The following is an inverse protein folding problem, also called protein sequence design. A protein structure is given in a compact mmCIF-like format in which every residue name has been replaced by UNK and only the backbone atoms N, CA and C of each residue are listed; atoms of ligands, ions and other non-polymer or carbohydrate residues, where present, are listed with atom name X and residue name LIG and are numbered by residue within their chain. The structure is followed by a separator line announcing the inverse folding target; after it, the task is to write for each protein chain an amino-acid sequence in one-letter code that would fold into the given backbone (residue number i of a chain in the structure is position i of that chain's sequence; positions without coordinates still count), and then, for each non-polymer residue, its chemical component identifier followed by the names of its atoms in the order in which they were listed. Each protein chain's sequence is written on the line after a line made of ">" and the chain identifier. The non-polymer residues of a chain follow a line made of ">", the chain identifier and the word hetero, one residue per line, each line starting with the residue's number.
data_IF_610475032424
#
_entry.id   IF_610475032424
#
_cell.length_a   1.000
_cell.length_b   1.000
_cell.length_c   1.000
_cell.angle_alpha   90.00
_cell.angle_beta   90.00
_cell.angle_gamma   90.00
#
_symmetry.space_group_name_H-M   'P 1'
#
loop_
_entity.id
_entity.type
_entity.pdbx_description
1 polymer ?
#
# COMPACT_ATOMS: atom_id res chain seq x y z
N UNK A 1 16.85 41.83 6.84
CA UNK A 1 15.80 40.25 6.47
C UNK A 1 14.73 40.30 6.30
N UNK A 2 14.05 40.07 5.12
CA UNK A 2 12.30 40.43 5.08
C UNK A 2 11.87 39.35 5.57
N UNK A 3 10.86 38.95 6.71
CA UNK A 3 10.55 38.43 7.17
C UNK A 3 8.96 37.82 6.80
N UNK A 4 8.89 36.81 5.84
CA UNK A 4 7.55 36.22 5.68
C UNK A 4 6.55 36.84 6.79
N UNK A 5 5.43 37.86 7.00
CA UNK A 5 4.70 37.92 7.60
C UNK A 5 3.95 36.49 8.26
N UNK A 6 3.12 35.28 6.91
CA UNK A 6 2.80 34.13 7.56
C UNK A 6 3.52 33.16 8.25
N UNK A 7 4.93 33.62 8.45
CA UNK A 7 5.37 32.75 9.57
C UNK A 7 5.14 32.89 11.15
N UNK A 8 4.71 34.64 11.30
CA UNK A 8 4.48 35.04 12.83
C UNK A 8 2.23 35.11 12.97
N UNK A 9 1.83 34.46 12.52
CA UNK A 9 0.54 34.61 12.34
C UNK A 9 0.14 33.59 13.63
N UNK A 10 -0.49 34.58 14.64
CA UNK A 10 -1.20 33.62 15.88
C UNK A 10 -2.31 33.27 15.38
N UNK A 11 -2.93 31.92 15.83
CA UNK A 11 -3.71 30.66 16.03
C UNK A 11 -4.55 31.36 17.12
N UNK A 12 -5.84 31.39 17.13
CA UNK A 12 -6.63 31.78 18.30
C UNK A 12 -7.96 31.30 17.91
N UNK A 13 -8.49 30.90 16.77
CA UNK A 13 -9.59 30.35 16.30
C UNK A 13 -9.45 29.07 15.45
N UNK A 14 -10.06 27.99 15.45
CA UNK A 14 -10.24 26.90 14.41
C UNK A 14 -10.50 27.30 12.98
N UNK A 15 -11.06 28.78 12.57
CA UNK A 15 -10.66 29.13 11.51
C UNK A 15 -9.42 29.44 10.79
N UNK A 16 -8.18 30.30 11.67
CA UNK A 16 -6.84 30.39 11.73
C UNK A 16 -5.94 29.06 11.86
N UNK A 17 -6.63 28.24 12.51
CA UNK A 17 -5.78 27.27 12.28
C UNK A 17 -6.10 26.34 11.26
N UNK A 18 -6.99 26.00 10.70
CA UNK A 18 -7.03 25.99 9.20
C UNK A 18 -6.36 26.29 8.26
N UNK A 19 -6.50 28.11 8.21
CA UNK A 19 -5.38 29.05 7.36
C UNK A 19 -4.01 28.33 7.26
N UNK A 20 -3.68 27.83 8.97
CA UNK A 20 -2.63 27.88 8.94
C UNK A 20 -2.06 26.31 8.50
N UNK A 21 -2.94 25.40 8.44
CA UNK A 21 -2.79 24.20 7.95
C UNK A 21 -2.29 23.77 6.48
N UNK A 22 -3.45 24.67 5.62
CA UNK A 22 -2.96 24.90 4.62
C UNK A 22 -1.73 25.72 3.86
N UNK A 23 -1.63 26.60 4.97
CA UNK A 23 -0.16 27.17 4.62
C UNK A 23 0.83 26.21 4.36
N UNK A 24 0.67 25.87 6.00
CA UNK A 24 1.87 24.45 6.53
C UNK A 24 1.70 23.70 4.79
N UNK A 25 0.47 23.04 4.65
CA UNK A 25 0.80 21.82 3.11
C UNK A 25 1.31 21.82 2.11
N UNK A 26 1.02 23.78 1.98
CA UNK A 26 1.68 24.08 0.48
C UNK A 26 3.01 24.44 0.86
N UNK A 27 3.55 24.52 2.11
CA UNK A 27 5.31 24.75 1.52
C UNK A 27 5.93 23.48 1.51
N UNK A 28 5.16 22.19 2.05
CA UNK A 28 5.65 20.67 2.01
C UNK A 28 5.55 20.56 0.38
N UNK A 29 4.02 21.12 0.22
CA UNK A 29 3.87 20.36 -1.77
C UNK A 29 4.53 21.25 -2.31
N UNK A 30 5.24 22.55 -2.12
CA UNK A 30 6.18 22.96 -3.17
C UNK A 30 7.60 22.76 -2.65
N UNK A 31 8.27 22.22 -1.71
CA UNK A 31 9.40 21.60 -2.06
C UNK A 31 9.50 20.52 -2.73
N UNK A 32 8.24 19.34 -2.61
CA UNK A 32 8.35 18.08 -3.81
C UNK A 32 8.32 18.54 -4.91
N UNK A 33 7.68 19.70 -5.47
CA UNK A 33 7.07 19.99 -6.58
C UNK A 33 8.79 20.73 -7.22
N UNK A 34 9.31 21.42 -6.49
CA UNK A 34 10.74 22.10 -6.76
C UNK A 34 11.73 21.04 -7.22
N UNK A 35 11.69 19.80 -6.21
CA UNK A 35 12.55 18.16 -6.06
C UNK A 35 11.80 17.63 -7.53
N UNK A 36 11.02 18.35 -8.30
CA UNK A 36 10.29 17.47 -9.57
C UNK A 36 9.42 16.20 -9.50
N UNK A 37 9.00 16.05 -8.32
CA UNK A 37 8.20 15.28 -8.19
C UNK A 37 6.50 16.44 -8.57
N UNK A 38 5.58 15.15 -9.12
CA UNK A 38 4.58 15.42 -9.77
C UNK A 38 3.52 15.39 -8.96
N UNK A 39 2.67 16.55 -8.29
CA UNK A 39 1.34 16.24 -7.99
C UNK A 39 0.47 16.95 -8.70
N UNK A 40 -0.70 16.09 -8.85
CA UNK A 40 -1.83 16.19 -9.34
C UNK A 40 -2.66 16.91 -8.67
N UNK A 41 -3.44 17.88 -8.72
CA UNK A 41 -4.35 18.81 -8.01
C UNK A 41 -4.12 18.79 -6.42
N UNK A 42 -2.38 19.28 -6.37
CA UNK A 42 -2.10 19.46 -5.14
C UNK A 42 -2.95 20.13 -3.98
N UNK A 43 -3.84 20.73 -4.15
CA UNK A 43 -4.57 21.23 -2.95
C UNK A 43 -5.63 20.36 -2.61
N UNK A 44 -5.79 18.93 -3.19
CA UNK A 44 -6.83 17.75 -2.57
C UNK A 44 -5.98 16.76 -2.51
N UNK A 45 -4.38 16.74 -2.41
CA UNK A 45 -3.63 16.04 -1.82
C UNK A 45 -3.03 16.23 -0.32
N UNK A 46 -2.51 15.58 0.67
CA UNK A 46 -2.40 15.32 1.88
C UNK A 46 -1.06 14.89 2.25
N UNK A 47 0.00 15.63 2.70
CA UNK A 47 1.19 15.12 3.37
C UNK A 47 1.84 15.54 4.34
N UNK A 48 1.99 14.40 5.23
CA UNK A 48 2.67 14.87 6.53
C UNK A 48 4.23 15.10 6.46
N UNK A 49 4.40 15.77 7.61
CA UNK A 49 5.96 16.15 7.46
C UNK A 49 7.03 15.30 7.61
N UNK A 50 6.88 13.86 8.39
CA UNK A 50 8.03 12.73 7.61
C UNK A 50 8.08 12.06 6.86
N UNK A 51 7.25 12.65 5.80
CA UNK A 51 7.00 11.28 4.33
C UNK A 51 8.30 12.20 3.81
N UNK A 52 8.65 11.19 3.12
CA UNK A 52 9.20 11.77 1.83
C UNK A 52 9.55 11.04 0.20
N UNK A 53 9.50 11.58 -0.86
CA UNK A 53 9.44 10.94 -2.36
C UNK A 53 10.62 11.71 -2.91
N UNK A 54 11.00 10.85 -4.10
CA UNK A 54 11.88 10.53 -4.32
C UNK A 54 12.28 9.71 -5.64
N UNK A 55 12.60 10.46 -6.92
CA UNK A 55 12.87 9.88 -8.23
C UNK A 55 11.80 10.28 -9.12
N UNK A 56 11.47 9.70 -10.04
CA UNK A 56 10.43 9.75 -10.64
C UNK A 56 8.72 9.59 -10.70
N UNK A 57 8.46 10.14 -9.06
CA UNK A 57 7.29 9.69 -8.59
C UNK A 57 5.80 10.98 -8.95
N UNK A 58 4.86 10.08 -9.01
CA UNK A 58 3.66 10.61 -9.19
C UNK A 58 2.30 10.28 -8.00
N UNK A 59 2.15 11.52 -7.79
CA UNK A 59 0.92 11.79 -6.46
C UNK A 59 -0.45 12.22 -7.42
N UNK A 60 -1.82 11.46 -7.25
CA UNK A 60 -2.38 11.89 -8.17
C UNK A 60 -3.44 12.84 -6.83
N UNK A 61 -4.79 13.72 -7.57
CA UNK A 61 -5.35 13.90 -6.37
C UNK A 61 -6.01 12.95 -4.87
N UNK A 62 -6.32 14.02 -4.27
CA UNK A 62 -7.07 12.69 -2.98
C UNK A 62 -6.12 12.03 -2.23
N UNK A 63 -5.07 11.59 -2.84
CA UNK A 63 -4.01 11.13 -1.91
C UNK A 63 -3.48 11.45 -0.32
N UNK A 64 -3.52 10.50 0.45
CA UNK A 64 -2.85 11.22 1.40
C UNK A 64 -1.49 10.04 1.84
N UNK A 65 -0.77 10.60 2.32
CA UNK A 65 0.72 10.33 2.37
C UNK A 65 0.84 10.87 3.96
N UNK A 66 1.19 9.98 4.85
CA UNK A 66 1.03 9.59 6.72
C UNK A 66 2.52 8.94 6.90
N UNK A 67 2.32 9.33 8.25
CA UNK A 67 3.68 9.36 9.44
C UNK A 67 5.17 9.06 8.42
N UNK A 68 5.93 8.28 8.30
CA UNK A 68 7.36 8.11 8.01
C UNK A 68 7.09 7.71 6.69
N UNK A 69 6.18 7.50 5.71
CA UNK A 69 6.00 6.98 4.46
C UNK A 69 7.12 6.83 3.49
N UNK A 70 8.11 6.28 2.92
CA UNK A 70 8.93 6.56 1.29
C UNK A 70 8.40 6.36 0.10
N UNK A 71 7.96 7.11 -0.49
CA UNK A 71 7.63 6.96 -1.59
C UNK A 71 8.94 7.10 -3.01
N UNK A 72 9.43 5.67 -3.83
CA UNK A 72 10.23 5.97 -4.75
C UNK A 72 9.88 5.80 -5.96
N UNK A 73 10.28 6.67 -7.05
CA UNK A 73 9.87 5.97 -8.50
C UNK A 73 9.03 5.41 -8.49
N UNK A 74 7.45 5.56 -7.70
CA UNK A 74 6.30 5.35 -7.66
C UNK A 74 4.99 6.04 -8.09
N UNK A 75 4.18 5.62 -8.34
CA UNK A 75 3.06 6.56 -8.95
C UNK A 75 1.37 6.11 -8.24
N UNK A 76 1.54 6.56 -7.22
CA UNK A 76 0.35 7.01 -6.13
C UNK A 76 -0.98 7.28 -6.88
N UNK A 77 -1.97 6.70 -7.33
CA UNK A 77 -3.48 6.63 -8.17
C UNK A 77 -4.16 7.16 -6.42
N UNK A 78 -5.27 8.24 -7.33
CA UNK A 78 -6.29 8.74 -6.77
C UNK A 78 -7.09 8.13 -5.63
N UNK A 79 -6.97 8.82 -4.24
CA UNK A 79 -7.61 8.59 -3.32
C UNK A 79 -7.24 7.07 -2.49
N UNK A 80 -5.86 6.94 -3.02
CA UNK A 80 -4.74 6.05 -2.02
C UNK A 80 -4.32 6.74 -0.55
N UNK A 81 -4.08 6.06 0.37
CA UNK A 81 -3.80 6.20 1.11
C UNK A 81 -2.31 5.32 1.59
N UNK A 82 -1.26 6.17 1.90
CA UNK A 82 -0.46 5.36 2.21
C UNK A 82 0.59 5.30 4.05
N UNK A 83 0.31 4.81 5.15
CA UNK A 83 0.97 5.05 6.33
C UNK A 83 1.88 4.54 6.69
N UNK A 84 3.42 5.50 6.82
CA UNK A 84 4.50 4.56 7.57
C UNK A 84 4.75 2.97 6.45
N UNK A 85 4.91 3.53 5.54
CA UNK A 85 5.27 1.93 4.33
C UNK A 85 6.43 2.64 3.75
N UNK A 86 6.63 1.65 2.75
CA UNK A 86 7.97 2.05 1.70
C UNK A 86 6.95 1.47 0.34
N UNK A 87 7.30 2.18 -0.50
CA UNK A 87 6.85 2.10 -1.49
C UNK A 87 7.95 2.21 -2.32
N UNK A 88 8.11 1.35 -3.79
CA UNK A 88 9.52 1.49 -4.82
C UNK A 88 8.95 0.78 -5.48
N UNK A 89 9.27 1.68 -6.78
CA UNK A 89 9.24 1.27 -8.04
C UNK A 89 7.78 0.42 -8.51
N UNK A 90 6.72 1.51 -7.70
CA UNK A 90 5.40 0.50 -8.14
C UNK A 90 4.27 1.63 -8.19
N UNK A 91 3.54 0.78 -8.15
CA UNK A 91 2.10 1.63 -8.61
C UNK A 91 0.66 1.21 -7.70
N UNK A 92 0.27 1.92 -7.15
CA UNK A 92 -0.98 1.81 -5.84
C UNK A 92 -1.76 2.67 -6.46
N UNK A 93 -3.16 1.44 -6.55
CA UNK A 93 -4.68 2.01 -6.21
C UNK A 93 -4.95 2.31 -7.61
N UNK A 94 -6.33 2.94 -8.06
CA UNK A 94 -6.80 4.09 -7.13
C UNK A 94 -7.44 3.47 -5.82
N UNK A 95 -7.83 4.50 -4.65
CA UNK A 95 -8.40 3.78 -3.44
C UNK A 95 -8.01 2.72 -2.71
N UNK A 96 -6.57 2.70 -3.08
CA UNK A 96 -6.31 1.50 -2.19
C UNK A 96 -5.85 2.22 -1.06
N UNK A 97 -4.91 0.96 0.36
CA UNK A 97 -4.60 1.65 1.61
C UNK A 97 -3.32 0.46 2.01
N UNK A 98 -2.22 1.16 1.81
CA UNK A 98 -0.84 0.84 2.50
C UNK A 98 -1.13 1.32 3.74
N UNK A 99 -1.02 -0.23 5.03
CA UNK A 99 -1.04 0.45 6.34
C UNK A 99 0.36 0.75 6.95
N UNK A 100 0.91 0.60 8.30
CA UNK A 100 2.13 0.51 8.27
C UNK A 100 2.67 -0.62 8.29
N UNK A 101 3.68 -0.80 8.28
CA UNK A 101 5.09 -1.48 8.20
C UNK A 101 5.04 -2.52 6.85
N UNK A 102 4.44 -1.57 5.91
CA UNK A 102 4.34 -2.17 4.31
C UNK A 102 5.53 -2.30 3.73
N UNK A 103 6.11 -2.82 3.22
CA UNK A 103 7.04 -2.84 2.12
C UNK A 103 6.45 -3.48 0.47
N UNK A 104 6.82 -2.53 -0.15
CA UNK A 104 5.90 -2.49 -2.25
C UNK A 104 7.27 -2.25 -2.97
N UNK A 105 7.54 -3.81 -3.26
CA UNK A 105 8.78 -3.34 -4.47
C UNK A 105 8.23 -3.58 -6.08
N UNK A 106 8.92 -3.22 -6.55
CA UNK A 106 8.00 -3.46 -7.83
C UNK A 106 6.36 -4.08 -8.22
N UNK A 107 5.73 -4.27 -7.06
CA UNK A 107 4.67 -4.19 -7.16
C UNK A 107 3.31 -3.41 -7.46
N UNK A 108 2.32 -4.13 -7.91
CA UNK A 108 1.09 -3.52 -8.63
C UNK A 108 -0.22 -4.11 -7.45
N UNK A 109 -0.35 -2.31 -7.09
CA UNK A 109 -2.01 -2.86 -5.94
C UNK A 109 -2.81 -1.81 -6.79
N UNK A 110 -3.58 -2.71 -6.82
CA UNK A 110 -4.79 -2.06 -7.71
C UNK A 110 -5.89 -1.60 -7.15
N UNK A 111 -7.76 -1.73 -6.71
CA UNK A 111 -8.81 -0.96 -6.63
C UNK A 111 -9.03 -1.55 -5.10
N UNK A 112 -9.25 -1.22 -4.29
CA UNK A 112 -9.66 -1.62 -2.89
C UNK A 112 -9.08 -2.94 -2.53
N UNK A 113 -7.63 -2.33 -2.80
CA UNK A 113 -6.54 -3.39 -1.71
C UNK A 113 -5.91 -2.51 -0.55
N UNK A 114 -5.91 -3.39 0.00
CA UNK A 114 -5.84 -3.30 2.15
C UNK A 114 -4.12 -3.98 1.99
N UNK A 115 -2.81 -3.26 2.44
CA UNK A 115 -1.70 -4.35 3.12
C UNK A 115 -1.38 -3.82 4.55
N UNK A 116 -1.44 -4.73 5.21
CA UNK A 116 -0.49 -4.34 6.68
C UNK A 116 0.49 -5.40 7.04
N UNK A 117 1.61 -4.97 7.34
CA UNK A 117 2.99 -5.60 7.51
C UNK A 117 3.00 -6.67 6.36
N UNK A 118 3.02 -6.18 5.39
CA UNK A 118 3.33 -7.09 4.03
C UNK A 118 4.67 -6.74 3.41
N UNK A 119 5.34 -7.79 2.91
CA UNK A 119 6.50 -7.14 2.36
C UNK A 119 6.28 -7.71 0.49
N UNK A 120 6.17 -7.28 0.01
CA UNK A 120 5.35 -7.56 -1.62
C UNK A 120 6.82 -7.31 -2.41
N UNK A 121 7.06 -8.19 -2.87
CA UNK A 121 8.33 -7.86 -4.41
C UNK A 121 8.21 -8.44 -5.42
N UNK A 122 7.99 -7.68 -6.60
CA UNK A 122 7.40 -8.16 -7.67
C UNK A 122 5.94 -8.87 -7.84
N UNK A 123 4.98 -8.18 -7.54
CA UNK A 123 3.87 -9.15 -7.00
C UNK A 123 2.45 -8.31 -7.66
N UNK A 124 1.27 -8.75 -8.21
CA UNK A 124 0.29 -8.20 -8.94
C UNK A 124 -1.02 -8.28 -7.77
N UNK A 125 -1.48 -7.36 -7.02
CA UNK A 125 -3.00 -7.71 -6.40
C UNK A 125 -3.63 -6.64 -7.11
N UNK A 126 -4.85 -6.26 -7.53
CA UNK A 126 -5.18 -5.83 -8.92
C UNK A 126 -6.65 -5.31 -8.13
N UNK A 127 -7.38 -6.10 -7.26
CA UNK A 127 -8.57 -5.78 -7.04
C UNK A 127 -9.33 -6.46 -5.23
N UNK A 128 -9.68 -5.70 -4.45
CA UNK A 128 -10.63 -5.80 -3.39
C UNK A 128 -9.69 -7.00 -2.75
N UNK A 129 -8.51 -6.57 -2.05
CA UNK A 129 -7.67 -7.55 -1.12
C UNK A 129 -7.46 -7.41 0.20
N UNK A 130 -7.19 -8.21 0.99
CA UNK A 130 -6.40 -7.79 2.02
C UNK A 130 -5.23 -8.61 2.55
N UNK A 131 -4.41 -8.08 1.91
CA UNK A 131 -3.02 -8.40 2.48
C UNK A 131 -2.16 -8.62 3.76
N UNK A 132 -2.44 -9.06 4.86
CA UNK A 132 -1.87 -8.49 6.02
C UNK A 132 -0.95 -9.44 6.71
N UNK A 133 0.03 -9.25 7.32
CA UNK A 133 1.22 -9.98 7.92
C UNK A 133 1.85 -11.55 6.99
N UNK A 134 1.43 -10.45 5.88
CA UNK A 134 2.22 -11.73 4.78
C UNK A 134 3.90 -11.35 3.97
N UNK A 135 4.26 -12.35 3.69
CA UNK A 135 5.63 -11.85 2.81
C UNK A 135 5.02 -13.09 1.27
N UNK A 136 4.99 -11.71 0.08
CA UNK A 136 5.08 -12.38 -1.18
C UNK A 136 6.13 -12.20 -2.16
N UNK A 137 6.58 -13.05 -2.41
CA UNK A 137 7.54 -13.00 -4.03
C UNK A 137 7.15 -12.90 -5.54
N UNK A 138 8.26 -12.54 -6.07
CA UNK A 138 8.29 -12.15 -7.39
C UNK A 138 7.42 -13.43 -8.19
N UNK A 139 6.52 -12.26 -9.27
CA UNK A 139 6.03 -12.83 -10.49
C UNK A 139 4.27 -13.48 -9.76
N UNK A 140 4.19 -13.66 -8.66
CA UNK A 140 2.91 -13.59 -7.75
C UNK A 140 1.31 -13.12 -8.30
N UNK A 141 0.81 -13.53 -8.28
CA UNK A 141 -0.55 -12.76 -8.98
C UNK A 141 -1.38 -13.37 -7.89
N UNK A 142 -1.69 -12.44 -7.57
CA UNK A 142 -3.12 -12.60 -6.27
C UNK A 142 -4.83 -12.27 -6.79
N UNK A 143 -5.37 -12.87 -6.90
CA UNK A 143 -6.64 -12.83 -7.42
C UNK A 143 -7.99 -12.15 -6.58
N UNK A 144 -9.13 -11.61 -7.06
CA UNK A 144 -9.85 -11.03 -6.84
C UNK A 144 -10.28 -11.48 -5.87
N UNK A 145 -10.11 -10.55 -4.23
CA UNK A 145 -11.20 -11.56 -2.95
C UNK A 145 -10.18 -11.96 -2.29
N UNK A 146 -9.12 -11.85 -2.45
CA UNK A 146 -8.01 -13.12 -1.61
C UNK A 146 -7.71 -12.17 0.12
N UNK A 147 -7.06 -13.11 1.00
CA UNK A 147 -7.75 -12.31 2.14
C UNK A 147 -6.57 -13.31 2.51
N UNK A 148 -5.34 -12.84 3.66
CA UNK A 148 -4.48 -13.66 4.21
C UNK A 148 -5.13 -13.56 5.59
N UNK A 149 -6.22 -14.55 6.20
CA UNK A 149 -6.82 -14.52 7.70
C UNK A 149 -5.82 -14.89 8.71
N UNK A 150 -5.16 -13.67 8.90
CA UNK A 150 -3.97 -13.31 9.29
C UNK A 150 -4.13 -13.36 11.25
N UNK A 151 -5.17 -13.64 12.13
CA UNK A 151 -5.87 -13.13 13.20
C UNK A 151 -6.61 -14.83 13.51
N UNK A 152 -6.23 -15.18 14.82
CA UNK A 152 -7.04 -16.95 14.88
C UNK A 152 -8.05 -15.99 16.29
N UNK A 153 -7.93 -14.45 16.80
CA UNK A 153 -8.69 -14.14 17.59
C UNK A 153 -7.96 -14.42 18.60
N UNK A 154 -6.90 -14.30 18.87
CA UNK A 154 -5.81 -13.91 20.11
C UNK A 154 -4.53 -13.86 19.64
N UNK A 155 -3.90 -14.32 18.51
CA UNK A 155 -2.88 -14.02 17.53
C UNK A 155 -2.74 -13.69 16.64
N UNK A 156 -1.60 -13.09 16.11
CA UNK A 156 -1.42 -13.26 15.02
C UNK A 156 -0.31 -13.72 13.79
N UNK A 157 -0.58 -14.73 12.77
CA UNK A 157 -0.08 -15.29 11.90
C UNK A 157 0.65 -14.65 10.59
N UNK A 158 1.65 -15.43 10.15
CA UNK A 158 2.15 -14.94 8.78
C UNK A 158 1.79 -15.85 7.32
N UNK A 159 1.59 -15.75 6.66
CA UNK A 159 0.95 -16.23 5.35
C UNK A 159 2.51 -15.61 4.28
N UNK A 160 3.20 -16.87 3.86
CA UNK A 160 4.00 -17.12 3.19
C UNK A 160 4.10 -17.60 1.52
N UNK A 161 4.51 -16.95 0.57
CA UNK A 161 3.83 -17.04 -0.59
C UNK A 161 5.04 -16.65 -1.80
N UNK A 162 5.81 -17.96 -2.09
CA UNK A 162 6.52 -18.07 -2.72
C UNK A 162 6.79 -17.38 -4.46
N UNK A 163 7.21 -17.53 -5.22
CA UNK A 163 7.75 -16.58 -6.66
C UNK A 163 6.75 -17.36 -7.25
N UNK A 164 6.46 -16.65 -8.75
CA UNK A 164 5.27 -17.44 -9.46
C UNK A 164 4.03 -18.10 -9.23
N UNK A 165 3.16 -18.10 -8.08
CA UNK A 165 2.40 -18.49 -7.57
C UNK A 165 1.33 -18.03 -8.41
N UNK A 166 0.14 -18.63 -8.47
CA UNK A 166 -1.13 -18.31 -9.39
C UNK A 166 -2.15 -18.12 -7.98
N UNK A 167 -2.77 -17.14 -7.60
CA UNK A 167 -3.56 -17.25 -6.55
C UNK A 167 -5.29 -17.14 -7.14
N UNK A 168 -5.70 -17.85 -7.56
CA UNK A 168 -7.36 -17.63 -8.02
C UNK A 168 -7.97 -16.85 -7.02
N UNK A 169 -9.20 -16.14 -7.99
CA UNK A 169 -10.25 -15.24 -7.13
C UNK A 169 -10.39 -15.82 -5.37
N UNK A 170 -11.28 -15.32 -4.90
CA UNK A 170 -11.89 -15.80 -3.62
C UNK A 170 -11.15 -16.53 -2.91
N UNK A 171 -9.91 -16.78 -2.55
CA UNK A 171 -9.13 -17.04 -2.22
C UNK A 171 -8.74 -16.91 -0.23
N UNK A 172 -9.03 -17.77 0.54
CA UNK A 172 -8.58 -17.72 1.83
C UNK A 172 -7.64 -18.37 2.55
N UNK A 173 -6.56 -17.54 2.37
CA UNK A 173 -4.76 -18.50 3.30
C UNK A 173 -5.32 -18.53 4.87
N UNK A 174 -5.55 -19.45 5.57
CA UNK A 174 -5.89 -19.15 7.16
C UNK A 174 -4.53 -19.47 7.46
N UNK A 175 -3.43 -18.22 7.71
CA UNK A 175 -2.32 -18.51 8.73
C UNK A 175 -2.21 -19.41 9.94
N UNK A 176 -1.06 -19.86 10.03
CA UNK A 176 0.23 -19.99 9.52
C UNK A 176 0.11 -20.62 8.14
N UNK A 177 0.48 -20.78 6.88
CA UNK A 177 0.68 -20.94 5.56
C UNK A 177 1.93 -20.88 4.85
N UNK A 178 2.64 -21.87 4.34
CA UNK A 178 3.41 -21.30 3.19
C UNK A 178 3.26 -22.03 2.11
N UNK A 179 3.31 -21.38 0.87
CA UNK A 179 2.88 -21.38 -0.33
C UNK A 179 4.49 -21.35 -0.81
N UNK A 180 4.81 -22.86 -1.86
CA UNK A 180 6.07 -22.75 -2.56
C UNK A 180 6.12 -22.25 -3.85
N UNK A 181 7.10 -21.74 -4.43
CA UNK A 181 7.01 -21.34 -5.54
C UNK A 181 6.06 -22.23 -6.83
N UNK A 182 5.72 -21.79 -8.11
CA UNK A 182 5.11 -22.36 -9.21
C UNK A 182 3.74 -22.85 -8.75
N UNK A 183 3.38 -22.58 -7.53
CA UNK A 183 2.14 -23.28 -7.56
C UNK A 183 0.63 -22.45 -8.00
N UNK A 184 -0.48 -23.48 -7.96
CA UNK A 184 -1.62 -22.66 -9.01
C UNK A 184 -2.69 -23.10 -7.65
N UNK A 185 -3.07 -22.15 -6.93
CA UNK A 185 -4.74 -22.05 -6.32
C UNK A 185 -5.67 -21.73 -6.81
N UNK A 186 -6.38 -23.16 -6.83
CA UNK A 186 -7.94 -22.80 -7.75
C UNK A 186 -8.81 -21.89 -6.78
N UNK A 187 -9.81 -20.88 -7.22
CA UNK A 187 -10.83 -19.67 -7.22
C UNK A 187 -11.33 -20.39 -6.32
N UNK A 188 -12.14 -20.13 -5.11
CA UNK A 188 -12.99 -20.30 -4.28
C UNK A 188 -12.12 -21.36 -3.16
N UNK A 189 -11.11 -21.41 -3.10
CA UNK A 189 -10.23 -22.12 -2.23
C UNK A 189 -9.62 -21.57 -0.97
N UNK A 190 -9.98 -22.50 0.46
CA UNK A 190 -9.36 -22.10 1.66
C UNK A 190 -8.36 -22.88 1.90
N UNK A 191 -7.36 -22.09 1.70
CA UNK A 191 -6.38 -22.88 2.39
C UNK A 191 -5.36 -22.94 3.80
N UNK A 192 -5.61 -24.14 4.03
CA UNK A 192 -5.22 -24.14 5.31
C UNK A 192 -3.92 -24.99 5.97
N UNK A 193 -3.62 -25.41 5.29
CA UNK A 193 -1.73 -25.95 5.06
C UNK A 193 -0.68 -25.40 4.19
N UNK A 194 0.14 -26.19 4.64
CA UNK A 194 1.53 -26.04 3.48
C UNK A 194 0.89 -26.44 2.05
N UNK A 195 1.79 -25.69 1.08
CA UNK A 195 1.24 -26.44 -0.55
C UNK A 195 2.91 -26.10 -1.01
N UNK A 196 2.92 -27.58 -1.42
CA UNK A 196 4.10 -27.56 -1.94
C UNK A 196 4.70 -27.13 -3.94
N UNK A 197 6.07 -26.93 -3.78
CA UNK A 197 6.23 -26.42 -5.15
C UNK A 197 5.61 -27.44 -6.72
N UNK A 198 4.88 -26.31 -7.42
CA UNK A 198 4.52 -26.95 -8.64
C UNK A 198 3.04 -27.39 -8.59
N UNK A 199 2.29 -27.97 -7.33
CA UNK A 199 1.21 -28.09 -7.10
C UNK A 199 0.32 -27.40 -7.42
N UNK A 200 -1.12 -28.39 -7.45
CA UNK A 200 -2.41 -27.58 -7.92
C UNK A 200 -3.36 -27.75 -6.68
N UNK A 201 -3.68 -26.69 -5.97
CA UNK A 201 -4.58 -26.66 -4.50
C UNK A 201 -5.90 -26.15 -5.03
N UNK A 202 -6.70 -27.45 -4.04
CA UNK A 202 -7.83 -27.14 -4.62
C UNK A 202 -9.08 -27.71 -3.75
N UNK A 203 -9.48 -26.73 -2.67
CA UNK A 203 -10.80 -27.32 -1.61
C UNK A 203 -12.48 -27.29 -1.86
N UNK A 204 -12.81 -27.27 -3.46
CA UNK A 204 -13.92 -27.39 -3.54
C UNK A 204 -14.27 -28.36 -4.15
N UNK A 205 -15.52 -29.09 -3.03
CA UNK A 205 -16.06 -30.59 -3.87
C UNK A 205 -16.03 -30.84 -4.76
N UNK A 206 -15.97 -32.11 -5.46
CA UNK A 206 -15.85 -32.87 -6.95
C UNK A 206 -17.09 -32.41 -7.49
#
# INVERSE_FOLDING_TARGET
>A
MIVNEENFKGVNSKVELADAEVIHQNRIKKEFLKAGVILRLPDTIYIEEGVTIEGESIIENGVSLLGKSKIINSHIKTNSVVEDSIVKDSDVGPMARIRPDSELNKTHIGNFVETKKAKLNGVKAGHLSYLGDCVIDEGTNIGCGTITCNYDGVNKHQTIIGKNVFVGSDTQFVAPVNIEDDVLIAAGSTVTGNVKKGELYLTRAK
#
